data_IF_550002142564
#
_entry.id   IF_550002142564
#
_cell.length_a   1.000
_cell.length_b   1.000
_cell.length_c   1.000
_cell.angle_alpha   90.00
_cell.angle_beta   90.00
_cell.angle_gamma   90.00
#
_symmetry.space_group_name_H-M   'P 1'
#
loop_
_entity.id
_entity.type
_entity.pdbx_description
1 polymer ?
2 polymer ?
3 water ?
#
# COMPACT_ATOMS: atom_id res chain seq x y z
N UNK A 1 -17.98 -0.97 7.67
CA UNK A 1 -18.14 0.34 8.30
C UNK A 1 -17.51 0.32 9.70
N UNK A 2 -17.67 -0.81 10.37
CA UNK A 2 -17.00 -1.11 11.62
C UNK A 2 -16.59 -2.57 11.51
N UNK A 3 -17.12 -3.19 10.45
CA UNK A 3 -16.69 -4.49 9.97
C UNK A 3 -15.17 -4.49 9.79
N UNK A 4 -14.68 -3.40 9.21
CA UNK A 4 -13.26 -3.14 9.01
C UNK A 4 -12.42 -3.33 10.28
N UNK A 5 -12.98 -2.89 11.40
CA UNK A 5 -12.30 -2.92 12.69
C UNK A 5 -12.43 -4.27 13.40
N UNK A 6 -13.64 -4.83 13.40
CA UNK A 6 -13.93 -5.99 14.23
C UNK A 6 -13.96 -7.33 13.49
N UNK A 7 -14.42 -7.35 12.24
CA UNK A 7 -14.63 -8.63 11.55
C UNK A 7 -13.35 -9.25 10.99
N UNK A 8 -12.98 -10.42 11.52
CA UNK A 8 -11.81 -11.17 11.06
C UNK A 8 -11.88 -11.43 9.56
N UNK A 9 -10.77 -11.21 8.87
CA UNK A 9 -10.70 -11.45 7.44
C UNK A 9 -10.91 -12.92 7.14
N UNK A 10 -11.64 -13.22 6.07
CA UNK A 10 -11.88 -14.60 5.67
C UNK A 10 -11.09 -14.91 4.40
N UNK A 11 -11.11 -16.17 3.97
CA UNK A 11 -10.46 -16.53 2.70
C UNK A 11 -11.10 -15.76 1.55
N UNK A 12 -12.43 -15.72 1.58
CA UNK A 12 -13.17 -14.93 0.61
C UNK A 12 -12.67 -13.49 0.60
N UNK A 13 -12.47 -12.92 1.79
CA UNK A 13 -11.96 -11.56 1.88
C UNK A 13 -10.59 -11.44 1.24
N UNK A 14 -9.76 -12.46 1.45
CA UNK A 14 -8.39 -12.42 0.95
C UNK A 14 -8.36 -12.45 -0.56
N UNK A 15 -9.32 -13.11 -1.19
CA UNK A 15 -9.40 -13.03 -2.64
C UNK A 15 -9.55 -11.56 -3.07
N UNK A 16 -10.41 -10.83 -2.36
CA UNK A 16 -10.63 -9.42 -2.62
C UNK A 16 -9.40 -8.56 -2.38
N UNK A 17 -8.70 -8.82 -1.27
CA UNK A 17 -7.46 -8.11 -0.98
C UNK A 17 -6.43 -8.33 -2.08
N UNK A 18 -6.33 -9.57 -2.53
CA UNK A 18 -5.41 -9.89 -3.61
C UNK A 18 -5.77 -9.14 -4.88
N UNK A 19 -7.07 -9.06 -5.17
CA UNK A 19 -7.54 -8.33 -6.35
C UNK A 19 -7.17 -6.83 -6.27
N UNK A 20 -7.37 -6.24 -5.10
CA UNK A 20 -7.03 -4.83 -4.91
C UNK A 20 -5.52 -4.61 -5.08
N UNK A 21 -4.74 -5.51 -4.50
CA UNK A 21 -3.29 -5.41 -4.58
C UNK A 21 -2.83 -5.52 -6.03
N UNK A 22 -3.41 -6.46 -6.76
CA UNK A 22 -3.11 -6.62 -8.18
C UNK A 22 -3.45 -5.35 -8.95
N UNK A 23 -4.61 -4.75 -8.66
CA UNK A 23 -5.00 -3.52 -9.34
C UNK A 23 -4.00 -2.40 -9.07
N UNK A 24 -3.50 -2.33 -7.84
CA UNK A 24 -2.49 -1.31 -7.55
C UNK A 24 -1.18 -1.62 -8.28
N UNK A 25 -0.78 -2.88 -8.28
CA UNK A 25 0.47 -3.28 -8.93
C UNK A 25 0.43 -3.00 -10.42
N UNK A 26 -0.76 -3.06 -11.00
CA UNK A 26 -0.92 -2.79 -12.43
C UNK A 26 -0.98 -1.30 -12.79
N UNK A 27 -1.18 -0.43 -11.80
CA UNK A 27 -1.31 1.01 -12.05
C UNK A 27 0.02 1.58 -12.51
N UNK A 28 -0.01 2.43 -13.53
CA UNK A 28 1.24 2.95 -14.10
C UNK A 28 1.98 3.89 -13.15
N UNK A 29 1.26 4.47 -12.19
CA UNK A 29 1.88 5.38 -11.23
C UNK A 29 2.36 4.66 -9.98
N UNK A 30 2.30 3.33 -9.98
CA UNK A 30 2.71 2.55 -8.81
C UNK A 30 4.16 2.10 -8.92
N UNK A 31 4.80 2.45 -10.02
CA UNK A 31 6.15 1.98 -10.28
C UNK A 31 7.16 2.23 -9.13
N UNK A 32 7.04 3.34 -8.36
CA UNK A 32 8.07 3.46 -7.32
C UNK A 32 7.85 2.56 -6.11
N UNK A 33 6.67 1.99 -5.98
CA UNK A 33 6.31 1.26 -4.77
C UNK A 33 6.25 -0.26 -4.97
N UNK A 34 6.65 -0.73 -6.14
CA UNK A 34 6.50 -2.15 -6.46
C UNK A 34 7.38 -3.00 -5.59
N UNK A 35 8.60 -2.53 -5.36
CA UNK A 35 9.60 -3.28 -4.61
C UNK A 35 10.12 -2.43 -3.46
N UNK A 36 10.82 -3.06 -2.50
CA UNK A 36 11.49 -2.24 -1.47
C UNK A 36 12.44 -1.21 -2.09
N UNK A 37 12.49 -0.04 -1.46
CA UNK A 37 13.39 1.03 -1.87
C UNK A 37 14.82 0.52 -1.99
N UNK A 38 15.48 0.84 -3.10
CA UNK A 38 16.89 0.52 -3.26
C UNK A 38 17.74 1.56 -2.54
N UNK A 39 18.58 1.11 -1.58
CA UNK A 39 19.46 1.99 -0.80
C UNK A 39 20.40 2.79 -1.68
N UNK A 40 20.85 2.19 -2.78
CA UNK A 40 21.73 2.88 -3.73
C UNK A 40 21.04 4.05 -4.42
N UNK A 41 19.72 3.94 -4.58
CA UNK A 41 18.93 4.98 -5.21
C UNK A 41 18.64 6.11 -4.24
N UNK A 42 18.61 5.79 -2.95
CA UNK A 42 18.25 6.75 -1.92
C UNK A 42 19.04 6.51 -0.63
N UNK A 43 20.34 6.87 -0.65
CA UNK A 43 21.38 6.50 0.32
C UNK A 43 20.99 6.64 1.79
N UNK A 44 20.12 7.60 2.10
CA UNK A 44 19.77 7.89 3.48
C UNK A 44 18.37 7.38 3.87
N UNK A 45 17.70 6.71 2.94
CA UNK A 45 16.29 6.37 3.13
C UNK A 45 16.05 5.57 4.39
N UNK A 46 16.85 4.53 4.58
CA UNK A 46 16.56 3.59 5.65
C UNK A 46 16.99 4.11 7.02
N UNK A 47 17.67 5.25 7.05
CA UNK A 47 17.96 5.93 8.30
C UNK A 47 16.86 6.90 8.67
N UNK A 48 16.19 7.42 7.64
CA UNK A 48 15.09 8.36 7.81
C UNK A 48 13.76 7.66 8.07
N UNK A 49 13.50 6.63 7.28
CA UNK A 49 12.22 5.93 7.33
C UNK A 49 12.27 4.71 8.26
N UNK A 50 11.49 4.75 9.32
CA UNK A 50 11.62 3.74 10.36
C UNK A 50 10.86 2.47 10.04
N UNK A 51 9.69 2.60 9.44
CA UNK A 51 8.90 1.45 9.04
C UNK A 51 8.64 1.41 7.53
N UNK A 52 9.64 0.98 6.75
CA UNK A 52 9.50 0.93 5.29
C UNK A 52 8.41 -0.05 4.89
N UNK A 53 7.85 0.13 3.70
CA UNK A 53 6.78 -0.74 3.23
C UNK A 53 6.71 -0.64 1.71
N UNK A 54 6.24 -1.70 1.07
CA UNK A 54 6.18 -1.75 -0.39
C UNK A 54 5.16 -2.79 -0.81
N UNK A 55 4.78 -2.76 -2.07
CA UNK A 55 3.69 -3.60 -2.53
C UNK A 55 4.08 -5.08 -2.56
N UNK A 56 5.36 -5.39 -2.76
CA UNK A 56 5.82 -6.78 -2.76
C UNK A 56 5.76 -7.39 -1.36
N UNK A 57 6.18 -6.61 -0.36
CA UNK A 57 6.07 -7.04 1.03
C UNK A 57 4.61 -7.33 1.38
N UNK A 58 3.73 -6.46 0.91
CA UNK A 58 2.30 -6.64 1.15
C UNK A 58 1.75 -7.85 0.41
N UNK A 59 2.29 -8.13 -0.78
CA UNK A 59 1.89 -9.33 -1.52
C UNK A 59 2.27 -10.57 -0.73
N UNK A 60 3.46 -10.54 -0.17
CA UNK A 60 3.92 -11.65 0.65
C UNK A 60 3.01 -11.82 1.87
N UNK A 61 2.67 -10.71 2.51
CA UNK A 61 1.84 -10.77 3.72
C UNK A 61 0.42 -11.26 3.43
N UNK A 62 -0.13 -10.84 2.29
CA UNK A 62 -1.44 -11.31 1.84
C UNK A 62 -1.36 -12.82 1.59
N UNK A 63 -0.31 -13.25 0.90
CA UNK A 63 -0.11 -14.66 0.62
C UNK A 63 -0.07 -15.49 1.93
N UNK A 64 0.69 -15.03 2.92
CA UNK A 64 0.84 -15.75 4.18
C UNK A 64 -0.34 -15.58 5.12
N UNK A 65 -1.37 -14.85 4.68
CA UNK A 65 -2.53 -14.55 5.52
C UNK A 65 -2.08 -13.84 6.80
N UNK A 66 -1.16 -12.90 6.63
CA UNK A 66 -0.61 -12.15 7.75
C UNK A 66 -1.65 -11.24 8.43
N UNK A 67 -2.54 -10.62 7.66
CA UNK A 67 -3.52 -9.69 8.23
C UNK A 67 -4.73 -10.40 8.82
N UNK A 68 -5.11 -10.02 10.05
CA UNK A 68 -6.29 -10.57 10.70
C UNK A 68 -7.49 -9.66 10.51
N UNK A 69 -7.24 -8.36 10.39
CA UNK A 69 -8.32 -7.40 10.21
C UNK A 69 -8.00 -6.41 9.10
N UNK A 70 -9.04 -5.89 8.45
CA UNK A 70 -8.87 -4.98 7.32
C UNK A 70 -8.02 -3.77 7.69
N UNK A 71 -8.18 -3.29 8.92
CA UNK A 71 -7.47 -2.10 9.40
C UNK A 71 -5.96 -2.29 9.33
N UNK A 72 -5.48 -3.51 9.55
CA UNK A 72 -4.03 -3.79 9.48
C UNK A 72 -3.51 -3.69 8.03
N UNK A 73 -4.28 -4.24 7.09
CA UNK A 73 -3.96 -4.15 5.66
C UNK A 73 -3.93 -2.69 5.20
N UNK A 74 -4.98 -1.96 5.57
CA UNK A 74 -5.05 -0.55 5.25
C UNK A 74 -3.88 0.22 5.86
N UNK A 75 -3.50 -0.10 7.09
CA UNK A 75 -2.37 0.61 7.72
C UNK A 75 -1.06 0.34 6.98
N UNK A 76 -0.86 -0.91 6.56
CA UNK A 76 0.33 -1.21 5.76
C UNK A 76 0.32 -0.42 4.46
N UNK A 77 -0.82 -0.37 3.77
CA UNK A 77 -0.88 0.40 2.53
C UNK A 77 -0.60 1.89 2.76
N UNK A 78 -1.19 2.44 3.82
CA UNK A 78 -1.01 3.86 4.12
C UNK A 78 0.44 4.18 4.45
N UNK A 79 1.14 3.24 5.08
CA UNK A 79 2.56 3.45 5.37
C UNK A 79 3.36 3.78 4.10
N UNK A 80 3.02 3.14 2.99
CA UNK A 80 3.72 3.36 1.73
C UNK A 80 3.63 4.82 1.28
N UNK A 81 2.41 5.33 1.30
CA UNK A 81 2.13 6.69 0.87
C UNK A 81 2.71 7.71 1.85
N UNK A 82 2.53 7.47 3.15
CA UNK A 82 3.09 8.37 4.16
C UNK A 82 4.61 8.46 4.10
N UNK A 83 5.26 7.30 3.97
CA UNK A 83 6.71 7.27 3.82
C UNK A 83 7.11 8.07 2.62
N UNK A 84 6.42 7.82 1.51
CA UNK A 84 6.73 8.54 0.28
C UNK A 84 6.61 10.07 0.44
N UNK A 85 5.50 10.53 1.01
CA UNK A 85 5.30 11.97 1.13
C UNK A 85 6.25 12.60 2.15
N UNK A 86 6.67 11.82 3.14
CA UNK A 86 7.62 12.32 4.13
C UNK A 86 9.04 12.43 3.56
N UNK A 87 9.48 11.40 2.83
CA UNK A 87 10.85 11.38 2.34
C UNK A 87 11.08 12.32 1.16
N UNK A 88 10.12 12.38 0.24
CA UNK A 88 10.28 13.14 -0.99
C UNK A 88 9.67 14.54 -0.91
N UNK A 89 10.22 15.49 -1.69
CA UNK A 89 9.65 16.84 -1.80
C UNK A 89 8.33 16.83 -2.57
N UNK A 90 7.52 17.87 -2.38
CA UNK A 90 6.18 17.90 -2.94
C UNK A 90 6.15 18.08 -4.46
N UNK A 91 7.29 18.38 -5.07
CA UNK A 91 7.35 18.52 -6.53
C UNK A 91 8.05 17.33 -7.18
N UNK A 92 8.19 16.25 -6.42
CA UNK A 92 8.85 15.06 -6.93
C UNK A 92 7.86 14.15 -7.62
N UNK A 93 8.30 13.47 -8.68
CA UNK A 93 7.51 12.42 -9.34
C UNK A 93 7.00 11.38 -8.34
N UNK A 94 7.85 11.01 -7.38
CA UNK A 94 7.47 10.03 -6.37
C UNK A 94 6.27 10.51 -5.57
N UNK A 95 6.32 11.78 -5.17
CA UNK A 95 5.25 12.40 -4.41
C UNK A 95 3.94 12.38 -5.21
N UNK A 96 4.04 12.74 -6.48
CA UNK A 96 2.87 12.72 -7.35
C UNK A 96 2.28 11.31 -7.41
N UNK A 97 3.16 10.33 -7.57
CA UNK A 97 2.74 8.93 -7.61
C UNK A 97 2.00 8.54 -6.36
N UNK A 98 2.49 9.03 -5.22
CA UNK A 98 1.80 8.78 -3.96
C UNK A 98 0.40 9.38 -3.96
N UNK A 99 0.27 10.62 -4.42
CA UNK A 99 -1.06 11.23 -4.48
C UNK A 99 -2.06 10.43 -5.34
N UNK A 100 -1.66 10.18 -6.59
CA UNK A 100 -2.51 9.42 -7.51
C UNK A 100 -2.87 8.04 -6.96
N UNK A 101 -1.84 7.28 -6.59
CA UNK A 101 -2.05 5.90 -6.18
C UNK A 101 -2.86 5.82 -4.88
N UNK A 102 -2.68 6.77 -3.97
CA UNK A 102 -3.51 6.74 -2.77
C UNK A 102 -4.98 7.03 -3.10
N UNK A 103 -5.25 8.01 -3.98
CA UNK A 103 -6.67 8.23 -4.32
C UNK A 103 -7.29 6.97 -4.98
N UNK A 104 -6.50 6.34 -5.85
CA UNK A 104 -6.91 5.09 -6.50
C UNK A 104 -7.23 4.01 -5.46
N UNK A 105 -6.33 3.88 -4.49
CA UNK A 105 -6.47 2.91 -3.42
C UNK A 105 -7.73 3.17 -2.63
N UNK A 106 -8.03 4.44 -2.36
CA UNK A 106 -9.25 4.72 -1.62
C UNK A 106 -10.46 4.27 -2.45
N UNK A 107 -10.47 4.59 -3.75
CA UNK A 107 -11.58 4.12 -4.60
C UNK A 107 -11.77 2.58 -4.53
N UNK A 108 -10.67 1.86 -4.71
CA UNK A 108 -10.72 0.40 -4.69
C UNK A 108 -11.16 -0.15 -3.34
N UNK A 109 -10.69 0.50 -2.28
CA UNK A 109 -10.96 0.10 -0.91
C UNK A 109 -12.44 0.23 -0.62
N UNK A 110 -13.01 1.37 -1.02
CA UNK A 110 -14.45 1.56 -0.90
C UNK A 110 -15.18 0.44 -1.66
N UNK A 111 -14.71 0.16 -2.88
CA UNK A 111 -15.25 -0.99 -3.60
C UNK A 111 -15.29 -2.26 -2.76
N UNK A 112 -14.14 -2.61 -2.19
CA UNK A 112 -13.99 -3.83 -1.40
C UNK A 112 -14.88 -3.87 -0.16
N UNK A 113 -14.96 -2.76 0.57
CA UNK A 113 -15.78 -2.71 1.77
C UNK A 113 -17.24 -2.88 1.41
N UNK A 114 -17.66 -2.25 0.31
CA UNK A 114 -19.03 -2.43 -0.17
C UNK A 114 -19.32 -3.88 -0.56
N UNK A 115 -18.41 -4.50 -1.28
CA UNK A 115 -18.59 -5.90 -1.68
C UNK A 115 -18.62 -6.81 -0.46
N UNK A 116 -17.92 -6.39 0.58
CA UNK A 116 -17.80 -7.19 1.79
C UNK A 116 -19.13 -7.26 2.54
N UNK A 117 -19.89 -6.18 2.49
CA UNK A 117 -21.20 -6.14 3.12
C UNK A 117 -22.30 -6.51 2.12
N UNK B 1 15.77 9.52 -8.80
CA UNK B 1 16.02 10.83 -8.22
C UNK B 1 16.24 10.76 -6.73
N UNK B 2 15.19 10.41 -5.99
CA UNK B 2 15.25 10.11 -4.52
C UNK B 2 16.27 10.88 -3.73
N UNK B 3 15.81 11.63 -2.73
CA UNK B 3 15.20 12.93 -2.71
C UNK B 3 15.03 13.50 -1.31
#
# INVERSE_FOLDING_TARGET
>A
TAMTVLTPLTEKDYEGLKRVLRSLQAHKMAWPFLEPVDPNDAPDYYGVIKEPMDLATMEERVQRRYYEKLTEFVADMTAIFDNCRYYNPSDSPFYQCAEVLESFFVQKLKGFKASRS
>B
GXG
#
